data_IF_855609670044
#
_entry.id   IF_855609670044
#
_cell.length_a   1.000
_cell.length_b   1.000
_cell.length_c   1.000
_cell.angle_alpha   90.00
_cell.angle_beta   90.00
_cell.angle_gamma   90.00
#
_symmetry.space_group_name_H-M   'P 1'
#
loop_
_entity.id
_entity.type
_entity.pdbx_description
1 polymer ?
#
# COMPACT_ATOMS: atom_id res chain seq x y z
N UNK A 1 22.92 16.08 3.38
CA UNK A 1 22.16 15.37 2.72
C UNK A 1 22.53 14.82 1.53
N UNK A 2 22.51 13.77 1.32
CA UNK A 2 22.88 12.56 0.42
C UNK A 2 21.57 13.32 -1.38
N UNK A 3 22.30 12.62 -2.18
CA UNK A 3 21.80 13.35 -3.73
C UNK A 3 20.21 12.06 -3.54
N UNK A 4 20.19 10.94 -3.35
CA UNK A 4 19.15 9.90 -3.10
C UNK A 4 17.78 11.06 -1.71
N UNK A 5 18.37 11.45 -1.11
CA UNK A 5 17.30 12.00 0.04
C UNK A 5 16.68 13.39 -0.52
N UNK A 6 17.73 14.02 -1.47
CA UNK A 6 17.31 15.25 -2.65
C UNK A 6 15.97 14.59 -3.88
N UNK A 7 16.53 13.33 -4.73
CA UNK A 7 15.60 12.75 -5.50
C UNK A 7 14.07 12.38 -4.56
N UNK A 8 14.80 11.90 -3.55
CA UNK A 8 13.11 11.38 -2.61
C UNK A 8 11.86 12.29 -2.47
N UNK A 9 12.81 13.65 -2.26
CA UNK A 9 11.80 14.81 -1.85
C UNK A 9 11.08 14.55 -3.44
N UNK A 10 11.85 15.01 -4.01
CA UNK A 10 11.19 15.51 -5.44
C UNK A 10 10.51 14.89 -5.85
N UNK A 11 10.56 13.64 -5.85
CA UNK A 11 9.78 12.35 -5.97
C UNK A 11 8.38 12.51 -5.46
N UNK A 12 8.18 12.40 -3.93
CA UNK A 12 7.52 12.79 -3.21
C UNK A 12 6.51 14.32 -3.63
N UNK A 13 7.40 15.15 -3.86
CA UNK A 13 6.37 16.01 -4.24
C UNK A 13 5.95 16.33 -6.06
N UNK A 14 6.14 15.41 -6.93
CA UNK A 14 5.70 15.15 -7.70
C UNK A 14 4.68 13.85 -7.46
N UNK A 15 4.71 13.24 -6.60
CA UNK A 15 3.32 12.66 -6.26
C UNK A 15 2.26 13.21 -5.95
N UNK A 16 2.50 14.18 -5.20
CA UNK A 16 1.48 14.96 -4.46
C UNK A 16 0.96 16.19 -5.69
N UNK A 17 1.97 16.56 -6.60
CA UNK A 17 1.34 17.44 -7.85
C UNK A 17 0.47 16.62 -8.67
N UNK A 18 1.14 15.61 -9.30
CA UNK A 18 0.91 14.87 -10.46
C UNK A 18 0.21 13.30 -10.16
N UNK A 19 0.23 12.91 -9.03
CA UNK A 19 -0.15 11.26 -8.92
C UNK A 19 0.50 10.48 -10.02
N UNK A 20 -0.44 9.39 -9.93
CA UNK A 20 0.34 8.18 -11.10
C UNK A 20 -0.83 8.91 -12.49
N UNK A 21 -0.51 9.68 -13.72
CA UNK A 21 -0.96 9.80 -15.04
C UNK A 21 -1.25 8.57 -15.41
N UNK A 22 -2.39 8.99 -16.40
CA UNK A 22 -2.93 7.90 -16.85
C UNK A 22 -2.22 7.41 -18.04
N UNK A 23 -1.53 8.31 -18.71
CA UNK A 23 -0.73 8.42 -20.15
C UNK A 23 0.45 7.57 -19.78
N UNK A 24 1.02 7.24 -18.32
CA UNK A 24 2.02 6.57 -18.16
C UNK A 24 1.94 5.21 -18.00
N UNK A 25 2.78 4.50 -18.76
CA UNK A 25 2.81 3.18 -18.56
C UNK A 25 3.27 2.47 -17.01
N UNK A 26 2.74 2.78 -16.16
CA UNK A 26 3.42 2.13 -14.52
C UNK A 26 4.35 1.28 -14.60
N UNK A 27 5.48 1.00 -14.06
CA UNK A 27 6.53 -0.38 -13.89
C UNK A 27 6.03 -1.42 -13.36
N UNK A 28 4.83 -1.03 -12.32
CA UNK A 28 4.17 -2.11 -11.46
C UNK A 28 3.34 -3.16 -12.79
N UNK A 29 3.04 -2.51 -13.82
CA UNK A 29 2.28 -3.39 -14.91
C UNK A 29 3.60 -3.85 -15.15
N UNK A 30 4.89 -3.48 -15.63
CA UNK A 30 5.34 -4.73 -16.43
C UNK A 30 6.02 -5.72 -15.16
N UNK A 31 6.16 -5.54 -14.14
CA UNK A 31 6.79 -6.50 -12.88
C UNK A 31 5.34 -7.42 -12.46
N UNK A 32 4.05 -7.16 -12.73
CA UNK A 32 2.89 -7.73 -12.93
C UNK A 32 3.22 -8.83 -13.85
N UNK A 33 3.54 -8.45 -15.52
CA UNK A 33 3.27 -9.30 -16.44
C UNK A 33 4.63 -10.10 -16.13
N UNK A 34 5.52 -10.03 -15.78
CA UNK A 34 7.03 -10.89 -15.34
C UNK A 34 6.14 -11.95 -14.37
N UNK A 35 5.22 -11.44 -13.76
CA UNK A 35 4.85 -12.16 -12.59
C UNK A 35 4.23 -13.02 -13.16
N UNK A 36 2.88 -12.89 -14.02
CA UNK A 36 2.07 -13.51 -14.41
C UNK A 36 2.51 -14.67 -15.73
N UNK A 37 3.83 -14.19 -16.19
CA UNK A 37 4.52 -15.06 -16.97
C UNK A 37 5.17 -15.90 -16.55
N UNK A 38 6.08 -15.50 -15.47
CA UNK A 38 7.29 -16.79 -15.21
C UNK A 38 5.79 -17.38 -13.81
N UNK A 39 4.68 -16.76 -13.05
CA UNK A 39 3.45 -18.28 -12.47
C UNK A 39 3.06 -19.20 -13.46
N UNK A 40 2.96 -18.88 -14.68
CA UNK A 40 2.17 -19.55 -16.01
C UNK A 40 3.66 -20.97 -16.19
N UNK A 41 4.88 -20.24 -16.46
CA UNK A 41 6.10 -21.34 -17.11
C UNK A 41 5.92 -22.18 -15.83
N UNK A 42 5.89 -22.00 -14.42
CA UNK A 42 6.18 -22.76 -13.08
C UNK A 42 5.38 -23.77 -12.96
N UNK A 43 3.95 -23.59 -12.87
CA UNK A 43 3.26 -24.36 -13.09
C UNK A 43 2.89 -25.37 -14.30
N UNK A 44 3.54 -24.63 -15.64
CA UNK A 44 3.30 -25.49 -16.75
C UNK A 44 4.99 -26.95 -16.36
N UNK A 45 5.65 -26.32 -16.00
CA UNK A 45 6.90 -27.18 -15.70
C UNK A 45 6.54 -28.57 -14.75
N UNK A 46 5.58 -28.29 -13.60
CA UNK A 46 5.31 -29.16 -12.08
C UNK A 46 6.26 -28.98 -11.52
N UNK A 47 6.20 -30.11 -10.49
CA UNK A 47 7.33 -30.21 -9.78
C UNK A 47 6.98 -29.23 -8.18
N UNK A 48 7.64 -29.42 -7.52
CA UNK A 48 7.16 -28.57 -6.09
C UNK A 48 6.95 -27.44 -6.35
N UNK A 49 5.60 -26.76 -5.98
CA UNK A 49 5.09 -25.17 -5.77
C UNK A 49 5.96 -24.57 -4.67
N UNK A 50 5.89 -25.06 -3.81
CA UNK A 50 6.68 -23.74 -2.67
C UNK A 50 8.16 -23.71 -2.91
N UNK A 51 9.02 -24.45 -3.84
CA UNK A 51 10.16 -24.15 -4.50
C UNK A 51 10.23 -23.27 -5.51
N UNK A 52 8.84 -23.55 -6.36
CA UNK A 52 8.50 -22.51 -7.67
C UNK A 52 8.42 -21.28 -6.84
N UNK A 53 7.25 -21.18 -6.07
CA UNK A 53 7.53 -19.73 -5.03
C UNK A 53 8.82 -19.29 -4.55
N UNK A 54 9.39 -19.27 -4.04
CA UNK A 54 10.73 -19.30 -3.41
C UNK A 54 11.64 -18.20 -4.76
N UNK A 55 11.55 -19.46 -6.19
CA UNK A 55 12.42 -19.09 -7.47
C UNK A 55 11.51 -17.55 -7.73
N UNK A 56 10.34 -17.61 -8.01
CA UNK A 56 9.56 -16.57 -8.16
C UNK A 56 9.15 -15.58 -7.50
N UNK A 57 9.60 -15.05 -6.22
CA UNK A 57 9.64 -14.41 -5.36
C UNK A 57 11.15 -13.93 -5.55
N UNK A 58 12.22 -14.55 -5.60
CA UNK A 58 13.69 -13.90 -5.67
C UNK A 58 14.08 -13.57 -7.24
N UNK A 59 13.35 -14.37 -8.03
CA UNK A 59 13.99 -13.74 -9.12
C UNK A 59 13.22 -12.78 -9.64
N UNK A 60 11.76 -12.21 -9.52
CA UNK A 60 11.22 -11.03 -9.53
C UNK A 60 11.79 -9.57 -8.69
N UNK A 61 12.13 -10.00 -7.34
CA UNK A 61 12.71 -9.27 -6.35
C UNK A 61 14.11 -8.71 -7.00
N UNK A 62 14.91 -9.96 -7.04
CA UNK A 62 16.36 -9.37 -7.53
C UNK A 62 16.77 -8.79 -9.16
N UNK A 63 15.61 -9.45 -10.26
CA UNK A 63 15.62 -8.57 -11.44
C UNK A 63 15.26 -7.12 -11.37
N UNK A 64 14.25 -6.78 -10.69
CA UNK A 64 13.49 -5.30 -10.67
C UNK A 64 14.57 -4.93 -10.11
N UNK A 65 15.14 -5.28 -8.83
CA UNK A 65 16.50 -4.19 -8.25
C UNK A 65 17.49 -4.14 -9.40
N UNK A 66 17.82 -5.45 -9.88
CA UNK A 66 19.16 -5.33 -10.84
C UNK A 66 18.64 -4.41 -11.99
N UNK A 67 17.48 -4.21 -12.19
CA UNK A 67 16.92 -3.15 -13.85
C UNK A 67 17.17 -1.70 -13.06
N UNK A 68 16.39 -1.55 -11.71
CA UNK A 68 16.61 -0.11 -11.06
C UNK A 68 18.10 -0.24 -10.83
N UNK A 69 19.39 -0.85 -10.66
CA UNK A 69 20.10 -0.46 -10.19
C UNK A 69 21.20 -0.28 -11.84
N UNK A 70 20.99 -0.74 -12.55
CA UNK A 70 21.03 -1.06 -13.64
C UNK A 70 20.69 0.74 -14.93
N UNK A 71 19.60 1.04 -14.37
CA UNK A 71 19.36 2.83 -15.21
C UNK A 71 20.06 3.15 -14.08
N UNK A 72 19.95 3.39 -13.02
CA UNK A 72 21.18 4.17 -12.46
C UNK A 72 22.45 4.39 -12.64
N UNK A 73 23.13 2.94 -12.87
CA UNK A 73 24.54 3.25 -13.51
C UNK A 73 24.30 3.80 -14.25
N UNK A 74 23.71 3.48 -15.51
CA UNK A 74 23.78 3.97 -16.95
C UNK A 74 23.48 5.72 -16.85
N UNK A 75 22.48 6.11 -16.29
CA UNK A 75 22.44 7.85 -15.99
C UNK A 75 23.73 8.08 -15.17
N UNK A 76 24.61 7.31 -14.18
CA UNK A 76 25.28 8.46 -13.20
C UNK A 76 26.80 8.19 -14.33
N UNK A 77 26.53 7.38 -15.01
CA UNK A 77 27.80 7.59 -16.36
C UNK A 77 27.52 8.75 -16.91
N UNK A 78 26.20 9.17 -17.38
CA UNK A 78 25.92 10.72 -18.18
C UNK A 78 26.40 11.62 -16.97
N UNK A 79 26.41 11.57 -15.74
CA UNK A 79 26.69 12.49 -15.11
C UNK A 79 25.47 12.61 -13.67
N UNK A 80 25.76 13.59 -13.11
CA UNK A 80 25.12 14.08 -11.70
C UNK A 80 23.57 14.29 -12.22
N UNK A 81 23.41 15.01 -12.80
CA UNK A 81 21.73 15.85 -13.11
C UNK A 81 21.32 14.35 -13.67
N UNK A 82 21.72 13.35 -14.52
CA UNK A 82 20.78 12.32 -15.07
C UNK A 82 20.29 11.47 -14.34
N UNK A 83 21.31 11.38 -13.13
CA UNK A 83 21.44 10.13 -12.00
C UNK A 83 20.35 10.57 -11.11
N UNK A 84 19.89 11.83 -10.68
CA UNK A 84 19.36 12.71 -9.80
C UNK A 84 18.23 12.59 -10.37
N UNK A 85 17.53 13.00 -11.70
CA UNK A 85 16.62 12.88 -12.26
C UNK A 85 15.77 11.27 -12.25
N UNK A 86 16.69 10.48 -13.02
CA UNK A 86 16.14 8.82 -12.82
C UNK A 86 16.11 8.61 -11.47
N UNK A 87 16.79 9.12 -10.45
CA UNK A 87 16.32 8.72 -8.62
C UNK A 87 14.37 9.55 -8.44
N UNK A 88 15.03 10.39 -8.76
CA UNK A 88 13.58 10.72 -8.54
C UNK A 88 12.16 10.92 -9.14
N UNK A 89 12.22 10.43 -10.76
CA UNK A 89 11.50 9.76 -11.04
C UNK A 89 11.17 7.88 -10.67
N UNK A 90 12.00 7.58 -10.71
CA UNK A 90 11.71 6.12 -9.64
C UNK A 90 10.84 6.24 -8.55
N UNK A 91 11.17 7.17 -7.56
CA UNK A 91 11.09 7.35 -6.56
C UNK A 91 9.51 7.81 -6.86
N UNK A 92 8.75 8.74 -7.38
CA UNK A 92 7.76 9.57 -7.84
C UNK A 92 6.70 8.24 -8.02
N UNK A 93 7.25 7.47 -9.24
CA UNK A 93 6.38 6.24 -9.69
C UNK A 93 6.97 5.00 -8.65
N UNK A 94 6.94 5.25 -7.64
CA UNK A 94 7.09 3.77 -6.56
C UNK A 94 6.19 4.65 -4.73
N UNK A 95 5.75 5.78 -4.87
CA UNK A 95 5.15 6.36 -4.06
C UNK A 95 3.65 6.09 -4.81
N UNK A 96 2.31 6.35 -4.14
CA UNK A 96 0.60 6.01 -4.36
C UNK A 96 0.29 6.92 -3.58
N UNK A 97 0.67 8.55 -2.82
CA UNK A 97 -0.32 9.13 -2.00
C UNK A 97 -1.50 9.25 -2.64
N UNK A 98 -1.39 10.07 -3.99
CA UNK A 98 -2.36 11.08 -4.60
C UNK A 98 -3.09 10.04 -5.64
N UNK A 99 -2.02 9.10 -6.25
CA UNK A 99 -3.12 7.89 -6.73
C UNK A 99 -4.14 7.55 -5.66
N UNK A 100 -3.65 7.22 -4.64
CA UNK A 100 -5.02 6.15 -3.61
C UNK A 100 -6.44 7.08 -3.07
N UNK A 101 -5.68 8.46 -2.59
CA UNK A 101 -6.55 9.75 -2.99
C UNK A 101 -7.74 9.86 -3.50
N UNK A 102 -6.96 9.78 -4.52
CA UNK A 102 -8.05 10.17 -6.18
C UNK A 102 -8.78 8.83 -6.59
N UNK A 103 -8.66 7.69 -6.11
CA UNK A 103 -9.58 6.41 -6.31
C UNK A 103 -10.30 5.99 -4.92
N UNK A 104 -10.40 7.14 -4.07
CA UNK A 104 -11.28 7.14 -2.90
C UNK A 104 -12.00 8.34 -2.70
N UNK A 105 -11.54 9.39 -3.38
CA UNK A 105 -12.60 10.31 -3.86
C UNK A 105 -12.92 9.61 -4.89
N UNK A 106 -13.01 8.90 -6.07
CA UNK A 106 -13.64 8.58 -7.15
C UNK A 106 -14.71 7.67 -6.02
N UNK A 107 -14.48 7.09 -5.13
CA UNK A 107 -15.84 5.92 -4.44
C UNK A 107 -16.76 6.87 -3.88
N UNK A 108 -16.06 8.03 -3.14
CA UNK A 108 -17.32 9.10 -3.25
C UNK A 108 -18.15 9.99 -3.55
N UNK A 109 -17.71 10.06 -4.76
CA UNK A 109 -18.16 10.73 -5.97
C UNK A 109 -19.15 9.75 -6.80
N UNK A 110 -18.57 8.18 -6.74
CA UNK A 110 -19.74 7.90 -6.85
C UNK A 110 -21.12 7.32 -6.46
N UNK A 111 -21.11 7.60 -5.04
CA UNK A 111 -22.37 7.20 -4.13
C UNK A 111 -22.78 8.49 -4.23
N UNK A 112 -22.77 9.77 -4.51
CA UNK A 112 -23.21 10.50 -4.67
C UNK A 112 -24.75 10.52 -5.91
N UNK A 113 -23.89 9.62 -6.61
CA UNK A 113 -24.62 8.81 -8.28
C UNK A 113 -25.85 7.67 -7.59
N UNK A 114 -25.52 6.96 -6.54
CA UNK A 114 -26.05 5.98 -6.38
C UNK A 114 -25.47 4.73 -5.90
N UNK A 115 -26.17 3.99 -5.05
CA UNK A 115 -25.15 2.90 -4.50
C UNK A 115 -24.30 1.69 -5.62
N UNK A 116 -25.04 1.34 -6.62
CA UNK A 116 -24.98 0.67 -7.88
C UNK A 116 -23.85 1.06 -8.31
N UNK A 117 -23.54 2.60 -8.50
CA UNK A 117 -22.36 3.36 -9.21
C UNK A 117 -20.84 3.01 -8.12
N UNK A 118 -21.15 3.41 -6.66
CA UNK A 118 -20.30 3.18 -5.66
C UNK A 118 -19.81 1.57 -5.43
N UNK A 119 -20.58 0.60 -5.48
CA UNK A 119 -20.45 -0.65 -5.73
C UNK A 119 -19.04 -0.65 -6.95
N UNK A 120 -19.48 -0.30 -8.33
CA UNK A 120 -18.75 -0.33 -9.63
C UNK A 120 -17.48 0.43 -9.38
N UNK A 121 -17.22 1.09 -8.61
CA UNK A 121 -16.05 2.31 -8.14
C UNK A 121 -14.85 1.74 -6.99
N UNK A 122 -15.93 1.03 -5.68
CA UNK A 122 -15.02 0.40 -5.24
C UNK A 122 -14.38 -1.26 -5.80
N UNK A 123 -14.72 -1.52 -6.23
CA UNK A 123 -14.10 -2.74 -7.42
C UNK A 123 -13.10 -2.75 -7.82
N UNK A 124 -12.79 -1.66 -7.80
CA UNK A 124 -11.76 -1.14 -8.65
C UNK A 124 -10.21 -1.57 -7.55
N UNK A 125 -10.62 -1.20 -6.08
CA UNK A 125 -9.53 -1.35 -5.22
C UNK A 125 -9.66 -2.00 -4.36
N UNK A 126 -10.48 -3.04 -4.44
CA UNK A 126 -10.85 -3.80 -3.01
C UNK A 126 -10.78 -5.56 -3.71
N UNK A 127 -10.47 -6.62 -3.21
CA UNK A 127 -10.59 -7.71 -3.89
C UNK A 127 -11.57 -8.37 -3.30
N UNK A 128 -12.49 -8.22 -2.72
CA UNK A 128 -13.83 -8.46 -1.98
C UNK A 128 -14.99 -8.46 -3.18
N UNK A 129 -16.09 -9.34 -3.53
CA UNK A 129 -16.98 -9.27 -3.50
C UNK A 129 -18.00 -8.04 -3.61
N UNK A 130 -18.41 -7.08 -4.53
CA UNK A 130 -19.32 -6.22 -4.14
C UNK A 130 -20.47 -5.49 -4.78
N UNK A 131 -21.12 -6.90 -5.12
CA UNK A 131 -21.83 -6.77 -5.76
C UNK A 131 -23.13 -6.22 -4.54
N UNK A 132 -23.21 -6.79 -3.68
CA UNK A 132 -24.49 -6.90 -2.38
C UNK A 132 -23.78 -5.37 -1.41
N UNK A 133 -22.63 -5.12 -1.80
CA UNK A 133 -22.75 -4.15 -0.25
C UNK A 133 -23.52 -2.84 -0.58
N UNK A 134 -23.67 -2.56 0.75
CA UNK A 134 -24.28 -1.38 1.25
C UNK A 134 -23.25 -0.14 0.98
N UNK A 135 -24.38 0.99 1.13
CA UNK A 135 -22.99 2.62 1.28
C UNK A 135 -22.60 2.53 2.29
N UNK A 136 -22.71 1.97 3.51
CA UNK A 136 -21.91 1.76 4.42
C UNK A 136 -20.72 0.43 4.68
N UNK A 137 -20.85 -0.40 4.10
CA UNK A 137 -20.01 -1.54 3.72
C UNK A 137 -18.65 -0.75 2.62
N UNK A 138 -19.21 0.02 1.49
CA UNK A 138 -18.67 0.03 0.66
C UNK A 138 -17.61 1.43 1.37
N UNK A 139 -18.09 2.51 1.80
CA UNK A 139 -17.28 2.99 2.83
C UNK A 139 -16.22 2.90 3.79
N UNK A 140 -16.65 1.75 4.23
CA UNK A 140 -16.01 0.94 5.26
C UNK A 140 -14.65 0.24 4.41
N UNK A 141 -15.22 -0.17 3.27
CA UNK A 141 -14.20 -1.31 2.55
C UNK A 141 -13.18 -0.10 1.97
N UNK A 142 -13.84 1.09 1.78
CA UNK A 142 -12.74 2.46 1.00
C UNK A 142 -11.59 2.90 1.88
N UNK A 143 -11.65 2.83 3.19
CA UNK A 143 -11.33 3.13 4.62
C UNK A 143 -10.37 2.39 4.92
N UNK A 144 -10.97 0.98 4.93
CA UNK A 144 -9.86 0.02 5.29
C UNK A 144 -8.82 -0.11 3.85
N UNK A 145 -9.02 0.05 2.71
CA UNK A 145 -8.17 0.13 1.85
C UNK A 145 -7.21 1.46 1.64
N UNK A 146 -7.88 2.59 1.94
CA UNK A 146 -6.60 3.75 2.45
C UNK A 146 -5.61 3.50 3.23
N UNK A 147 -6.67 2.82 4.37
CA UNK A 147 -5.50 3.04 6.03
C UNK A 147 -4.38 1.55 5.29
N UNK A 148 -4.52 0.56 4.55
CA UNK A 148 -3.68 -0.37 4.19
C UNK A 148 -2.75 -0.16 3.34
N UNK A 149 -3.51 0.97 2.45
CA UNK A 149 -2.47 1.38 1.15
C UNK A 149 -1.37 2.69 1.61
N UNK A 150 -1.85 3.03 3.33
CA UNK A 150 -0.94 4.11 3.97
C UNK A 150 0.32 3.33 4.03
N UNK A 151 0.55 2.20 4.63
CA UNK A 151 1.14 1.10 4.85
C UNK A 151 2.40 0.93 3.10
N UNK A 152 1.38 0.06 2.78
CA UNK A 152 2.38 -0.32 1.21
C UNK A 152 2.27 0.27 0.09
N UNK A 153 1.73 1.46 -0.01
CA UNK A 153 1.35 2.24 -1.48
C UNK A 153 2.29 3.13 -0.80
N UNK A 154 2.68 4.01 0.53
CA UNK A 154 3.61 5.07 1.19
C UNK A 154 4.57 5.03 2.05
N UNK A 155 3.97 4.74 3.68
CA UNK A 155 5.25 4.79 4.13
C UNK A 155 6.03 3.61 3.99
N UNK A 156 6.08 2.71 3.52
CA UNK A 156 7.13 1.10 3.39
C UNK A 156 7.59 1.93 2.16
N UNK A 157 7.33 2.02 1.25
CA UNK A 157 7.98 2.83 0.00
C UNK A 157 9.11 3.84 0.36
N UNK A 158 8.43 5.15 0.99
CA UNK A 158 9.02 6.41 1.47
C UNK A 158 10.35 5.36 2.55
N UNK A 159 10.42 4.37 3.79
CA UNK A 159 11.07 4.20 4.32
C UNK A 159 12.31 3.03 3.47
N UNK A 160 11.48 2.45 2.50
CA UNK A 160 12.79 1.35 1.62
C UNK A 160 13.64 2.59 1.17
N UNK A 161 13.34 4.01 0.32
CA UNK A 161 13.64 4.71 -0.69
C UNK A 161 14.83 5.38 0.83
N UNK A 162 14.23 5.88 1.82
CA UNK A 162 15.16 6.64 2.60
C UNK A 162 16.48 5.40 3.16
N UNK A 163 16.41 4.53 2.76
CA UNK A 163 17.78 3.60 3.43
C UNK A 163 18.50 3.41 2.37
N UNK A 164 18.02 3.02 1.36
CA UNK A 164 18.85 1.85 -0.15
C UNK A 164 18.02 2.55 -0.97
N UNK A 165 17.75 4.15 -1.13
CA UNK A 165 17.21 4.41 -2.50
C UNK A 165 16.32 4.01 -3.19
N UNK A 166 15.73 4.23 -4.48
CA UNK A 166 15.14 4.03 -5.61
C UNK A 166 15.38 2.18 -5.26
N UNK A 167 16.77 1.50 -5.60
CA UNK A 167 16.76 -0.14 -5.34
C UNK A 167 15.88 -0.38 -4.39
N UNK A 168 15.98 -0.12 -3.18
CA UNK A 168 15.60 -0.93 -2.50
C UNK A 168 13.68 -0.70 -2.29
N UNK A 169 13.59 0.81 -2.11
CA UNK A 169 11.87 0.80 -3.15
C UNK A 169 11.08 0.21 -3.79
N UNK A 170 12.17 -0.27 -4.77
CA UNK A 170 11.57 -0.90 -6.32
C UNK A 170 11.37 -2.61 -6.03
N UNK A 171 12.62 -2.91 -5.04
CA UNK A 171 12.46 -4.37 -4.43
C UNK A 171 11.48 -4.77 -3.33
N UNK A 172 11.16 -3.54 -2.59
CA UNK A 172 9.67 -3.67 -2.09
C UNK A 172 8.58 -3.48 -2.60
N UNK A 173 8.41 -2.58 -3.70
CA UNK A 173 7.25 -2.53 -4.83
C UNK A 173 7.06 -3.90 -5.63
N UNK A 174 8.17 -4.80 -5.54
CA UNK A 174 8.33 -5.89 -6.45
C UNK A 174 7.51 -7.38 -5.86
N UNK A 175 7.92 -7.22 -4.17
CA UNK A 175 7.49 -8.10 -2.91
C UNK A 175 6.15 -7.64 -2.80
N UNK A 176 5.54 -6.68 -2.59
CA UNK A 176 3.94 -6.42 -2.53
C UNK A 176 3.19 -6.30 -4.13
N UNK A 177 3.55 -6.54 -5.24
CA UNK A 177 2.85 -6.48 -6.58
C UNK A 177 3.10 -8.63 -6.20
N UNK A 178 3.92 -9.00 -6.16
CA UNK A 178 3.80 -10.46 -5.52
C UNK A 178 3.02 -10.75 -5.27
N UNK A 179 2.73 -10.07 -3.38
CA UNK A 179 1.45 -10.78 -2.87
C UNK A 179 0.43 -10.34 -3.18
N UNK A 180 0.29 -8.94 -3.99
CA UNK A 180 -1.12 -8.80 -4.36
C UNK A 180 -1.61 -9.72 -5.48
N UNK A 181 -0.86 -9.91 -6.56
CA UNK A 181 -1.20 -11.05 -7.50
C UNK A 181 -1.43 -12.57 -6.76
N UNK A 182 -0.38 -13.47 -6.01
CA UNK A 182 -0.15 -14.31 -5.92
C UNK A 182 -0.38 -14.78 -4.39
N UNK A 183 -0.67 -14.04 -3.78
CA UNK A 183 -0.35 -14.34 -1.85
C UNK A 183 -1.61 -14.59 -1.35
N UNK A 184 -2.59 -15.14 -2.11
CA UNK A 184 -3.92 -15.08 -1.84
C UNK A 184 -3.44 -16.68 -0.64
N UNK A 185 -4.81 -17.48 0.03
CA UNK A 185 -4.57 -18.75 0.57
C UNK A 185 -5.75 -19.39 0.04
N UNK A 186 -6.29 -19.42 -1.48
CA UNK A 186 -6.78 -19.98 -1.90
C UNK A 186 -5.98 -21.58 -2.25
N UNK A 187 -6.85 -22.18 -2.49
CA UNK A 187 -5.75 -23.57 -3.53
C UNK A 187 -5.16 -23.42 -4.35
N UNK A 188 -5.35 -22.26 -5.12
CA UNK A 188 -4.59 -22.00 -6.19
C UNK A 188 -3.28 -21.71 -6.13
N UNK A 189 -3.22 -20.58 -5.39
CA UNK A 189 -1.88 -19.91 -4.86
C UNK A 189 -1.41 -20.13 -3.44
N UNK A 190 -1.74 -20.69 -2.90
CA UNK A 190 -1.35 -21.12 -1.37
C UNK A 190 -0.38 -21.90 -1.06
N UNK A 191 0.20 -22.94 -2.49
CA UNK A 191 2.31 -23.02 -2.42
C UNK A 191 2.61 -22.40 -3.25
N UNK A 192 2.51 -21.86 -4.39
CA UNK A 192 2.80 -20.99 -4.98
C UNK A 192 3.23 -19.26 -4.87
N UNK A 193 1.99 -18.60 -4.15
CA UNK A 193 2.43 -17.43 -3.16
C UNK A 193 2.82 -17.53 -2.23
N UNK A 194 3.20 -18.38 -1.42
CA UNK A 194 3.62 -18.89 0.19
C UNK A 194 4.50 -17.78 0.60
N UNK A 195 5.79 -17.96 -0.67
CA UNK A 195 7.15 -17.35 -0.44
C UNK A 195 6.47 -15.67 -0.85
N UNK A 196 5.86 -15.71 -1.39
CA UNK A 196 5.68 -13.93 -1.42
C UNK A 196 5.46 -13.14 -0.50
N UNK A 197 4.05 -14.00 0.12
CA UNK A 197 3.06 -13.56 1.43
C UNK A 197 4.29 -13.40 2.61
N UNK A 198 4.61 -14.40 2.72
CA UNK A 198 5.80 -14.29 3.89
C UNK A 198 6.97 -13.20 3.77
N UNK A 199 7.47 -12.93 2.48
CA UNK A 199 8.62 -11.80 2.34
C UNK A 199 7.65 -10.66 2.25
N UNK A 200 6.68 -10.26 1.81
CA UNK A 200 5.33 -9.17 2.19
C UNK A 200 5.08 -9.07 3.70
N UNK A 201 4.76 -9.81 4.39
CA UNK A 201 5.00 -9.98 6.12
C UNK A 201 6.09 -8.99 6.68
N UNK A 202 7.24 -9.59 6.48
CA UNK A 202 8.60 -9.62 6.75
C UNK A 202 8.25 -7.55 6.42
N UNK A 203 8.76 -7.69 5.20
CA UNK A 203 9.07 -6.22 4.67
C UNK A 203 8.08 -5.05 5.51
N UNK A 204 6.47 -5.61 5.55
CA UNK A 204 6.18 -4.74 6.51
C UNK A 204 5.99 -4.80 7.92
N UNK A 205 6.64 -5.67 8.45
CA UNK A 205 6.70 -5.98 9.93
C UNK A 205 6.72 -4.32 10.68
N UNK A 206 8.01 -3.33 10.27
CA UNK A 206 8.50 -2.53 10.53
C UNK A 206 7.65 -1.10 10.16
N UNK A 207 7.54 -0.97 8.85
CA UNK A 207 6.77 -0.42 8.04
C UNK A 207 4.93 -0.01 8.59
N UNK A 208 4.30 -1.18 9.16
CA UNK A 208 3.24 -1.01 9.42
C UNK A 208 2.83 -0.50 11.03
N UNK A 209 3.94 -0.71 11.73
CA UNK A 209 3.89 -0.18 13.57
C UNK A 209 4.34 1.36 13.19
N UNK A 210 5.06 1.67 12.02
CA UNK A 210 5.56 3.03 12.28
C UNK A 210 4.59 3.69 11.21
N UNK A 211 3.73 3.12 10.90
CA UNK A 211 2.61 4.02 10.11
C UNK A 211 1.29 3.78 10.81
N UNK A 212 0.94 3.28 11.91
CA UNK A 212 -0.20 2.94 13.02
C UNK A 212 0.59 4.27 14.29
N UNK A 213 1.70 4.39 14.15
CA UNK A 213 1.98 5.67 15.12
C UNK A 213 1.97 7.23 14.31
N UNK A 214 2.82 7.04 13.34
CA UNK A 214 2.00 7.94 12.46
C UNK A 214 0.76 8.33 11.95
N UNK A 215 0.18 7.98 11.82
CA UNK A 215 -1.63 8.14 11.57
C UNK A 215 -2.52 8.55 13.41
N UNK A 216 -1.61 7.90 14.43
CA UNK A 216 -2.18 8.37 15.88
C UNK A 216 -1.78 9.64 15.97
N UNK A 217 -0.59 10.44 15.54
CA UNK A 217 0.15 11.67 15.31
C UNK A 217 -0.62 12.52 14.80
N UNK A 218 -0.86 11.75 12.71
CA UNK A 218 -1.66 13.04 12.13
C UNK A 218 -3.02 12.77 12.59
N UNK A 219 -3.81 12.39 13.44
CA UNK A 219 -4.98 12.35 13.68
C UNK A 219 -4.96 13.55 15.09
N UNK A 220 -4.62 13.62 15.72
CA UNK A 220 -4.46 15.00 16.20
C UNK A 220 -3.93 16.11 15.66
N UNK A 221 -3.20 16.14 14.70
CA UNK A 221 -3.05 17.42 14.22
C UNK A 221 -4.00 18.07 12.81
N UNK A 222 -4.64 16.31 12.66
CA UNK A 222 -6.12 17.06 11.59
C UNK A 222 -7.31 17.27 12.45
N UNK A 223 -7.20 17.21 13.57
CA UNK A 223 -8.63 17.34 14.90
C UNK A 223 -9.55 16.40 14.19
N UNK A 224 -8.79 14.67 14.41
CA UNK A 224 -9.34 13.79 14.70
C UNK A 224 -8.87 12.97 16.18
N UNK A 225 -9.47 12.15 16.57
CA UNK A 225 -9.33 11.09 17.92
C UNK A 225 -8.39 10.61 17.97
N UNK A 226 -7.09 11.45 18.11
CA UNK A 226 -5.74 10.58 18.17
C UNK A 226 -5.48 9.43 19.57
N UNK A 227 -6.29 10.07 20.48
CA UNK A 227 -6.28 9.32 22.18
C UNK A 227 -6.94 7.93 21.76
N UNK A 228 -8.53 8.06 21.34
CA UNK A 228 -8.85 6.93 20.58
C UNK A 228 -8.10 6.05 19.44
N UNK A 229 -7.35 6.53 18.66
CA UNK A 229 -6.60 6.06 17.57
C UNK A 229 -5.78 5.17 18.29
N UNK A 230 -5.08 6.03 19.64
CA UNK A 230 -4.11 4.64 20.01
C UNK A 230 -4.46 4.09 21.04
N UNK A 231 -5.98 4.26 21.58
CA UNK A 231 -6.59 3.38 21.99
C UNK A 231 -7.17 1.66 21.39
N UNK A 232 -7.37 2.15 20.37
CA UNK A 232 -7.75 1.19 19.63
C UNK A 232 -6.89 0.08 18.30
N UNK A 233 -5.60 0.87 18.47
CA UNK A 233 -4.17 0.58 17.74
C UNK A 233 -3.49 -0.70 19.05
N UNK A 234 -3.71 -0.11 19.83
CA UNK A 234 -3.30 -0.99 21.11
C UNK A 234 -4.63 -2.82 21.66
N UNK A 235 -5.58 -2.17 21.39
CA UNK A 235 -6.28 -3.11 21.59
C UNK A 235 -6.97 -4.40 20.28
N UNK A 236 -6.27 -3.77 18.92
CA UNK A 236 -6.96 -4.58 18.03
C UNK A 236 -5.99 -4.71 16.68
N UNK A 237 -5.39 -4.48 17.08
CA UNK A 237 -3.70 -4.18 15.79
C UNK A 237 -3.29 -5.73 15.44
N UNK A 238 -4.01 -6.99 16.40
CA UNK A 238 -3.85 -8.16 16.11
C UNK A 238 -5.39 -8.90 15.36
N UNK A 239 -6.30 -7.60 15.25
CA UNK A 239 -7.43 -8.36 15.26
C UNK A 239 -7.10 -8.95 13.09
N UNK A 240 -6.58 -9.11 12.83
CA UNK A 240 -6.29 -9.62 11.34
C UNK A 240 -5.50 -10.60 11.03
N UNK A 241 -5.77 -11.27 9.68
CA UNK A 241 -4.57 -12.63 9.29
C UNK A 241 -3.37 -12.30 8.73
N UNK A 242 -3.38 -10.86 8.37
CA UNK A 242 -1.73 -10.45 8.11
C UNK A 242 -1.52 -9.74 9.70
N UNK A 243 -0.09 -9.79 9.61
CA UNK A 243 0.68 -9.33 10.96
C UNK A 243 0.84 -8.03 10.95
N UNK A 244 0.46 -7.30 9.74
CA UNK A 244 0.31 -5.63 9.31
C UNK A 244 -0.63 -5.06 9.04
N UNK A 245 -1.53 -5.47 8.67
CA UNK A 245 -2.86 -4.65 7.88
C UNK A 245 -3.65 -3.97 8.73
N UNK A 246 -4.20 -4.66 10.30
CA UNK A 246 -4.37 -4.17 11.25
C UNK A 246 -4.01 -3.08 12.03
N UNK A 247 -2.94 -2.59 11.67
CA UNK A 247 -2.35 -1.56 12.43
C UNK A 247 -2.80 -0.38 12.13
N UNK A 248 -2.49 -0.31 10.90
CA UNK A 248 -3.36 1.27 10.18
C UNK A 248 -4.72 1.00 10.27
N UNK A 249 -5.45 -0.13 9.95
CA UNK A 249 -7.22 -0.36 10.07
C UNK A 249 -7.25 0.29 11.19
N UNK A 250 -7.20 -0.59 12.59
CA UNK A 250 -7.01 0.29 14.09
C UNK A 250 -6.61 1.28 13.88
N UNK A 251 -5.63 2.30 13.53
CA UNK A 251 -5.37 3.91 13.77
C UNK A 251 -6.62 4.52 13.08
N UNK A 252 -7.15 4.35 11.76
CA UNK A 252 -8.24 5.10 11.31
C UNK A 252 -9.49 4.38 11.95
N UNK A 253 -9.50 3.48 12.32
CA UNK A 253 -10.86 2.76 12.84
C UNK A 253 -11.32 3.56 14.37
N UNK A 254 -10.18 3.92 15.09
CA UNK A 254 -10.69 4.55 16.65
C UNK A 254 -10.19 6.06 16.34
N UNK A 255 -9.68 6.85 15.17
CA UNK A 255 -9.54 8.06 15.01
C UNK A 255 -11.18 8.76 14.16
N UNK A 256 -11.54 7.75 13.42
CA UNK A 256 -12.88 7.90 12.85
C UNK A 256 -14.20 7.21 13.51
N UNK A 257 -14.05 6.69 14.62
CA UNK A 257 -15.11 6.22 15.82
C UNK A 257 -15.92 5.35 14.88
N UNK A 258 -15.52 4.31 13.85
CA UNK A 258 -16.24 3.61 12.87
C UNK A 258 -15.81 2.33 13.09
N UNK A 259 -16.33 1.08 12.99
CA UNK A 259 -15.98 -0.39 13.32
C UNK A 259 -15.87 -0.72 11.50
N UNK A 260 -14.44 -1.53 11.74
CA UNK A 260 -14.58 -2.29 10.38
C UNK A 260 -14.31 -3.26 10.45
N UNK A 261 -13.75 -4.31 9.75
CA UNK A 261 -14.00 -5.87 9.35
C UNK A 261 -15.14 -6.23 9.43
N UNK A 262 -15.49 -7.67 9.64
CA UNK A 262 -16.38 -8.50 9.43
C UNK A 262 -16.50 -9.21 8.72
N UNK A 263 -17.70 -9.82 8.69
CA UNK A 263 -17.90 -10.84 7.46
C UNK A 263 -18.18 -10.65 6.04
N UNK A 264 -17.23 -10.50 4.88
CA UNK A 264 -17.67 -10.38 3.79
C UNK A 264 -17.31 -11.77 2.73
N UNK A 265 -17.99 -11.56 1.08
CA UNK A 265 -18.07 -12.11 0.59
C UNK A 265 -16.71 -12.34 -0.53
N UNK A 266 -16.06 -13.35 -0.83
CA UNK A 266 -14.92 -13.23 -1.62
C UNK A 266 -14.89 -14.89 -2.45
N UNK A 267 -14.88 -13.83 -3.88
CA UNK A 267 -15.57 -15.17 -4.71
C UNK A 267 -16.91 -16.19 -4.37
N UNK A 268 -17.53 -15.42 -3.71
CA UNK A 268 -19.21 -15.85 -3.63
C UNK A 268 -19.16 -16.80 -1.99
N UNK A 269 -17.97 -16.92 -1.53
CA UNK A 269 -17.45 -17.34 -0.54
C UNK A 269 -17.64 -16.70 0.74
N UNK A 270 -18.70 -16.74 2.39
CA UNK A 270 -17.73 -15.95 2.93
C UNK A 270 -17.17 -16.31 4.04
N UNK A 271 -16.05 -14.77 4.27
CA UNK A 271 -14.71 -14.81 4.68
C UNK A 271 -15.17 -13.94 5.61
N UNK A 272 -15.19 -14.61 7.18
CA UNK A 272 -14.82 -14.00 8.58
C UNK A 272 -13.68 -13.27 9.08
N UNK A 273 -13.69 -12.13 9.02
CA UNK A 273 -12.67 -11.23 9.54
C UNK A 273 -12.67 -10.74 11.04
N UNK A 274 -12.29 -10.60 12.30
CA UNK A 274 -12.36 -9.75 13.29
C UNK A 274 -12.56 -8.62 12.86
N UNK A 275 -13.64 -7.69 13.87
CA UNK A 275 -13.70 -6.30 13.84
C UNK A 275 -12.73 -5.69 14.23
N UNK A 276 -12.05 -4.41 13.51
CA UNK A 276 -11.88 -3.29 14.58
C UNK A 276 -12.21 -2.25 14.56
N UNK A 277 -11.91 -1.45 15.91
CA UNK A 277 -12.82 -0.45 16.43
C UNK A 277 -13.87 -0.78 16.85
N UNK A 278 -14.76 0.58 17.29
CA UNK A 278 -15.84 0.63 18.14
C UNK A 278 -17.01 0.87 16.91
N UNK A 279 -17.95 0.39 17.50
CA UNK A 279 -19.44 0.08 16.47
C UNK A 279 -20.03 1.87 17.11
N UNK A 280 -19.17 3.07 17.19
CA UNK A 280 -19.60 4.23 18.40
C UNK A 280 -20.70 4.99 17.47
N UNK A 281 -20.68 4.94 15.71
CA UNK A 281 -21.57 4.92 14.97
C UNK A 281 -21.94 4.56 13.89
N UNK A 282 -22.10 4.93 12.37
CA UNK A 282 -22.53 4.73 11.38
C UNK A 282 -21.38 5.32 10.54
N UNK A 283 -20.18 4.18 9.43
CA UNK A 283 -20.04 5.08 8.61
C UNK A 283 -20.73 5.86 7.92
N UNK A 284 -19.94 7.37 7.63
CA UNK A 284 -20.53 8.00 6.20
C UNK A 284 -19.62 8.20 5.14
N UNK A 285 -19.99 9.20 4.53
CA UNK A 285 -19.41 9.43 3.18
C UNK A 285 -17.85 10.09 3.79
N UNK A 286 -18.59 11.08 4.50
CA UNK A 286 -17.03 12.18 5.01
C UNK A 286 -16.19 11.63 5.44
N UNK A 287 -15.93 10.46 5.99
CA UNK A 287 -15.13 8.79 6.37
C UNK A 287 -14.14 8.96 5.31
N UNK A 288 -14.70 8.95 4.35
CA UNK A 288 -13.73 8.45 2.78
C UNK A 288 -12.86 9.83 2.93
N UNK A 289 -13.22 10.84 3.29
CA UNK A 289 -11.95 12.14 3.34
C UNK A 289 -11.28 12.32 4.53
N UNK A 290 -12.15 11.88 5.39
CA UNK A 290 -10.98 12.02 6.74
C UNK A 290 -10.00 10.81 6.23
N UNK A 291 -10.37 9.66 6.06
CA UNK A 291 -9.10 8.76 5.81
C UNK A 291 -8.12 9.21 4.68
N UNK A 292 -8.61 9.73 3.73
CA UNK A 292 -7.73 10.27 2.70
C UNK A 292 -6.62 11.58 4.01
N UNK A 293 -7.05 12.31 4.52
CA UNK A 293 -6.86 13.54 5.25
C UNK A 293 -5.57 12.65 6.37
N UNK A 294 -5.96 11.57 7.01
CA UNK A 294 -4.97 10.91 7.51
C UNK A 294 -3.86 9.74 6.69
N UNK A 295 -4.36 9.71 5.51
CA UNK A 295 -3.14 9.56 4.09
C UNK A 295 -1.98 10.33 4.03
N UNK A 296 -2.41 11.26 3.58
CA UNK A 296 -1.63 12.82 3.53
C UNK A 296 -0.92 13.46 4.77
N UNK A 297 -1.96 13.42 5.70
CA UNK A 297 -0.87 13.98 6.73
C UNK A 297 0.36 12.93 7.72
N UNK A 298 -0.14 11.69 7.38
CA UNK A 298 0.85 10.23 7.69
C UNK A 298 2.07 10.60 6.50
N UNK A 299 1.56 10.68 5.33
CA UNK A 299 2.35 11.05 4.51
C UNK A 299 3.80 12.01 5.00
N UNK A 300 3.29 13.11 5.20
CA UNK A 300 3.99 14.98 5.40
C UNK A 300 4.81 14.19 6.13
N UNK A 301 3.98 13.56 7.67
CA UNK A 301 4.91 13.12 9.06
C UNK A 301 6.21 12.29 8.55
N UNK A 302 5.99 11.30 7.75
CA UNK A 302 7.29 10.58 7.22
C UNK A 302 8.00 11.21 6.54
N UNK A 303 8.18 11.91 5.71
CA UNK A 303 8.62 12.54 4.61
C UNK A 303 9.99 13.54 5.72
N UNK A 304 9.33 14.64 6.52
CA UNK A 304 9.75 15.14 8.03
C UNK A 304 10.72 14.49 8.93
N UNK A 305 10.23 12.87 9.10
CA UNK A 305 10.74 12.35 9.84
C UNK A 305 12.52 11.75 8.80
N UNK A 306 12.18 11.83 7.48
CA UNK A 306 13.04 11.46 6.63
C UNK A 306 14.10 12.78 7.00
N UNK A 307 13.61 13.60 6.59
CA UNK A 307 14.71 14.63 6.37
C UNK A 307 15.30 15.15 7.88
N UNK A 308 14.40 15.09 8.80
CA UNK A 308 15.11 15.22 10.19
C UNK A 308 16.57 14.36 10.68
N UNK A 309 15.75 12.96 10.05
CA UNK A 309 17.45 12.21 10.44
C UNK A 309 18.57 12.12 9.00
N UNK A 310 18.16 12.73 7.82
CA UNK A 310 19.13 13.04 7.53
C UNK A 310 19.54 14.23 7.35
N UNK A 311 19.63 14.91 8.12
CA UNK A 311 20.37 16.08 8.60
C UNK A 311 21.30 15.89 9.73
N UNK A 312 20.56 15.21 10.51
CA UNK A 312 21.56 14.76 11.68
C UNK A 312 22.59 13.83 11.66
N UNK A 313 22.90 13.52 10.16
CA UNK A 313 23.80 12.68 9.76
C UNK A 313 24.67 13.19 8.59
#
# INVERSE_FOLDING_TARGET
>A
MSDWIWALIIGFVLDLLLGDPSWLYHPVCIIGKYIGWMEKKLRRRGGNLRKSAVFLTASTVLLTMAVVALILMLCGLLGRLPLLIAMALLDWMGIAITSMAKEARGVEKALGQGVAAGRTQVARIVGRDTQDLSEEEIIKATVETVSENTTDGVISPLLYAAIGGPILLWGFKAASTLDSMVGYLDEKYRDIGWSSARLDDVLNYIPARLTALLMVIASYLIGLDGKNAFRIVRRDHANHKSPNCAWSESAAAGALHIQLGGTHNYFGKPVEKPTIGDADRPAERADIRRANRLLYASSLLMMVLIVLIAIVR
#
